data_IF_706860605033
#
_entry.id   IF_706860605033
#
_cell.length_a   1.000
_cell.length_b   1.000
_cell.length_c   1.000
_cell.angle_alpha   90.00
_cell.angle_beta   90.00
_cell.angle_gamma   90.00
#
_symmetry.space_group_name_H-M   'P 1'
#
loop_
_entity.id
_entity.type
_entity.pdbx_description
1 polymer ?
#
# COMPACT_ATOMS: atom_id res chain seq x y z
N UNK A 1 -7.09 -3.85 1.73
CA UNK A 1 -7.52 -2.91 0.61
C UNK A 1 -8.46 -3.32 0.17
N UNK A 2 -9.76 -2.90 -0.20
CA UNK A 2 -10.98 -3.17 -1.10
C UNK A 2 -10.63 -2.61 -2.48
N UNK A 3 -10.61 -3.86 -3.04
CA UNK A 3 -10.26 -4.01 -5.06
C UNK A 3 -11.14 -3.06 -5.92
N UNK A 4 -12.63 -3.37 -5.35
CA UNK A 4 -13.98 -2.74 -5.27
C UNK A 4 -13.81 -1.38 -5.76
N UNK A 5 -13.28 -0.93 -4.06
CA UNK A 5 -13.16 0.54 -3.96
C UNK A 5 -11.84 1.55 -5.07
N UNK A 6 -11.00 1.01 -5.55
CA UNK A 6 -9.76 1.51 -6.11
C UNK A 6 -10.44 1.85 -7.72
N UNK A 7 -11.12 0.43 -7.85
CA UNK A 7 -11.31 0.22 -9.48
C UNK A 7 -12.31 1.49 -9.53
N UNK A 8 -13.42 1.65 -8.97
CA UNK A 8 -14.62 2.81 -8.93
C UNK A 8 -13.74 4.16 -9.03
N UNK A 9 -12.95 4.29 -8.23
CA UNK A 9 -12.35 5.78 -8.05
C UNK A 9 -11.34 5.75 -9.17
N UNK A 10 -10.62 5.15 -9.40
CA UNK A 10 -9.80 4.89 -11.33
C UNK A 10 -10.84 5.43 -12.26
N UNK A 11 -11.94 4.88 -12.23
CA UNK A 11 -12.85 4.94 -13.21
C UNK A 11 -13.30 6.64 -13.41
N UNK A 12 -13.73 6.70 -12.58
CA UNK A 12 -14.51 8.30 -11.98
C UNK A 12 -13.17 8.63 -12.31
N UNK A 13 -11.91 9.04 -12.00
CA UNK A 13 -11.21 9.76 -12.25
C UNK A 13 -10.87 10.50 -13.89
N UNK A 14 -10.87 9.17 -14.37
CA UNK A 14 -10.86 9.12 -15.74
C UNK A 14 -11.93 9.70 -16.53
N UNK A 15 -13.24 9.06 -15.90
CA UNK A 15 -14.25 9.84 -16.80
C UNK A 15 -14.56 11.32 -16.37
N UNK A 16 -13.88 11.75 -15.15
CA UNK A 16 -13.80 13.24 -14.89
C UNK A 16 -12.67 14.58 -15.28
N UNK A 17 -11.64 13.37 -16.13
CA UNK A 17 -10.11 13.82 -16.96
C UNK A 17 -9.74 14.51 -15.68
N UNK A 18 -9.79 14.09 -13.96
CA UNK A 18 -9.23 14.80 -13.21
C UNK A 18 -7.39 14.10 -12.86
N UNK A 19 -6.85 14.82 -13.53
CA UNK A 19 -5.52 14.32 -13.92
C UNK A 19 -4.88 14.68 -12.37
N UNK A 20 -5.43 15.42 -11.31
CA UNK A 20 -4.65 15.18 -9.39
C UNK A 20 -4.81 14.16 -9.27
N UNK A 21 -6.52 13.52 -9.26
CA UNK A 21 -6.75 12.26 -8.86
C UNK A 21 -5.75 11.14 -9.31
N UNK A 22 -5.99 11.20 -10.53
CA UNK A 22 -4.69 10.40 -11.38
C UNK A 22 -3.18 10.17 -10.74
N UNK A 23 -2.59 11.22 -10.47
CA UNK A 23 -0.92 11.52 -9.80
C UNK A 23 -1.56 11.34 -8.68
N UNK A 24 -2.55 11.29 -7.50
CA UNK A 24 -2.53 10.68 -6.58
C UNK A 24 -2.22 9.36 -6.41
N UNK A 25 -3.22 8.72 -7.52
CA UNK A 25 -3.34 7.28 -7.24
C UNK A 25 -2.00 6.60 -7.61
N UNK A 26 -1.15 7.15 -8.67
CA UNK A 26 -0.11 6.49 -9.13
C UNK A 26 1.28 6.67 -7.90
N UNK A 27 1.03 7.86 -7.39
CA UNK A 27 1.89 7.93 -6.19
C UNK A 27 1.75 6.76 -5.13
N UNK A 28 0.63 6.60 -4.76
CA UNK A 28 0.22 5.47 -3.51
C UNK A 28 0.86 4.45 -4.40
N UNK A 29 0.30 3.86 -5.58
CA UNK A 29 0.83 2.80 -5.81
C UNK A 29 2.72 2.35 -6.06
N UNK A 30 2.89 3.93 -6.59
CA UNK A 30 4.18 3.32 -6.25
C UNK A 30 5.27 3.50 -5.15
N UNK A 31 4.41 3.79 -4.28
CA UNK A 31 5.54 3.79 -2.55
C UNK A 31 4.53 2.94 -2.26
N UNK A 32 3.57 2.15 -2.49
CA UNK A 32 2.76 0.58 -1.99
C UNK A 32 4.37 -0.51 -2.79
N UNK A 33 3.98 -0.49 -4.15
CA UNK A 33 5.75 -1.33 -4.88
C UNK A 33 6.43 -1.21 -4.26
N UNK A 34 7.15 0.32 -3.90
CA UNK A 34 8.54 0.31 -3.30
C UNK A 34 8.55 0.02 -1.69
N UNK A 35 7.63 0.05 -0.91
CA UNK A 35 7.49 -0.75 0.17
C UNK A 35 7.50 -2.19 0.31
N UNK A 36 6.78 -2.96 -0.46
CA UNK A 36 6.92 -3.96 -0.92
C UNK A 36 8.14 -4.56 -1.21
N UNK A 37 8.91 -4.18 -1.98
CA UNK A 37 10.34 -4.47 -2.52
C UNK A 37 11.52 -3.96 -1.42
N UNK A 38 11.14 -3.03 -0.23
CA UNK A 38 12.07 -3.01 0.71
C UNK A 38 11.48 -4.23 2.16
N UNK A 39 10.16 -4.53 1.91
CA UNK A 39 9.64 -6.00 2.54
C UNK A 39 10.49 -7.07 2.19
N UNK A 40 10.56 -7.29 0.95
CA UNK A 40 10.82 -8.60 0.20
C UNK A 40 12.36 -8.62 0.35
N UNK A 41 13.42 -7.21 0.77
CA UNK A 41 14.49 -7.27 0.21
C UNK A 41 14.63 -8.02 1.74
N UNK A 42 13.93 -7.40 2.83
CA UNK A 42 14.14 -7.76 4.31
C UNK A 42 13.98 -8.94 4.49
N UNK A 43 13.30 -9.77 3.68
CA UNK A 43 13.12 -11.77 3.66
C UNK A 43 11.49 -11.24 4.16
N UNK A 44 10.32 -10.13 3.92
CA UNK A 44 9.07 -10.53 4.09
C UNK A 44 8.22 -11.38 3.32
N UNK A 45 7.54 -11.87 3.21
CA UNK A 45 6.64 -12.40 1.85
C UNK A 45 7.21 -13.61 1.76
N UNK A 46 8.79 -14.33 1.94
CA UNK A 46 8.89 -15.11 1.65
C UNK A 46 8.22 -16.50 1.75
N UNK A 47 8.05 -17.68 1.08
CA UNK A 47 7.12 -18.83 1.05
C UNK A 47 7.39 -19.01 2.93
N UNK A 48 6.86 -18.82 3.76
CA UNK A 48 6.67 -19.49 5.25
C UNK A 48 6.32 -18.41 6.24
N UNK A 49 6.46 -17.05 5.87
CA UNK A 49 6.29 -16.12 6.71
C UNK A 49 4.94 -15.33 6.60
N UNK A 50 4.05 -15.78 7.57
CA UNK A 50 2.52 -15.20 7.68
C UNK A 50 2.68 -13.72 8.49
N UNK A 51 1.46 -13.33 7.94
CA UNK A 51 1.21 -12.15 8.64
C UNK A 51 1.39 -11.58 9.80
N UNK A 52 1.27 -12.29 10.53
CA UNK A 52 1.49 -12.26 12.22
C UNK A 52 2.89 -12.19 12.78
N UNK A 53 3.85 -12.24 11.56
CA UNK A 53 5.52 -12.15 12.02
C UNK A 53 5.74 -10.79 11.20
N UNK A 54 5.03 -10.10 10.37
CA UNK A 54 5.01 -8.59 9.69
C UNK A 54 4.58 -7.68 10.90
N UNK A 55 3.70 -7.91 11.76
CA UNK A 55 2.91 -7.54 12.89
C UNK A 55 4.07 -7.59 13.85
N UNK A 56 4.35 -8.38 14.17
CA UNK A 56 5.89 -8.40 15.45
C UNK A 56 7.21 -7.85 15.08
N UNK A 57 7.56 -7.18 14.22
CA UNK A 57 8.25 -6.66 13.64
C UNK A 57 8.11 -4.84 13.78
N UNK A 58 7.12 -4.51 13.52
CA UNK A 58 7.08 -3.10 14.07
C UNK A 58 6.73 -2.97 15.05
N UNK A 59 8.01 -1.95 15.75
CA UNK A 59 7.86 -1.59 16.96
C UNK A 59 6.83 -0.46 17.37
N UNK A 60 6.27 -1.16 18.28
CA UNK A 60 5.39 -0.46 19.05
C UNK A 60 5.50 0.96 19.71
N UNK A 61 5.49 1.77 18.93
CA UNK A 61 5.68 3.06 19.37
C UNK A 61 4.13 3.61 20.56
N UNK A 62 4.33 3.50 21.62
CA UNK A 62 3.70 3.72 22.34
C UNK A 62 3.16 5.09 22.21
N UNK A 63 1.90 5.18 21.73
CA UNK A 63 1.49 6.71 21.18
C UNK A 63 1.29 7.38 22.83
N UNK A 64 2.01 8.50 22.80
CA UNK A 64 1.98 9.60 23.95
C UNK A 64 1.06 9.91 24.28
N UNK A 65 -0.06 9.88 25.27
CA UNK A 65 -1.13 10.77 25.32
C UNK A 65 -0.32 12.22 25.73
#
# INVERSE_FOLDING_TARGET
>A
MNQRHYRDLIRRAVLSKDTHQLGLIVAQLTDAERAREILRAKGYGASGMNASATAAQVPCTPRKN
#
